data_IF_196095436890
#
_entry.id   IF_196095436890
#
_cell.length_a   1.000
_cell.length_b   1.000
_cell.length_c   1.000
_cell.angle_alpha   90.00
_cell.angle_beta   90.00
_cell.angle_gamma   90.00
#
_symmetry.space_group_name_H-M   'P 1'
#
loop_
_entity.id
_entity.type
_entity.pdbx_description
1 polymer ?
#
# COMPACT_ATOMS: atom_id res chain seq x y z
N UNK A 1 9.37 -12.48 12.48
CA UNK A 1 8.96 -12.49 10.90
C UNK A 1 10.05 -12.02 10.08
N UNK A 2 9.70 -12.45 8.82
CA UNK A 2 10.84 -12.03 7.33
C UNK A 2 9.93 -12.14 6.16
N UNK A 3 9.88 -10.92 5.59
CA UNK A 3 9.60 -10.79 4.33
C UNK A 3 9.69 -12.12 3.56
N UNK A 4 9.15 -11.94 2.11
CA UNK A 4 9.48 -13.04 0.68
C UNK A 4 10.28 -12.64 -0.14
N UNK A 5 10.58 -11.33 0.57
CA UNK A 5 11.48 -10.22 -0.71
C UNK A 5 12.43 -10.23 -0.15
N UNK A 6 13.67 -10.30 -0.21
CA UNK A 6 14.90 -9.71 -0.14
C UNK A 6 15.18 -8.47 0.08
N UNK A 7 15.39 -7.91 1.53
CA UNK A 7 15.30 -6.58 2.03
C UNK A 7 16.65 -6.62 2.06
N UNK A 8 17.36 -4.96 2.06
CA UNK A 8 18.44 -5.17 3.10
C UNK A 8 18.55 -4.56 4.42
N UNK A 9 20.10 -4.95 5.05
CA UNK A 9 19.08 -4.83 6.59
C UNK A 9 18.99 -3.41 6.59
N UNK A 10 19.72 -2.59 6.33
CA UNK A 10 19.49 -0.98 6.54
C UNK A 10 18.55 -0.58 6.03
N UNK A 11 17.76 -0.89 4.99
CA UNK A 11 16.62 -0.73 4.21
C UNK A 11 15.49 0.23 5.66
N UNK A 12 15.39 1.37 5.31
CA UNK A 12 14.12 2.17 5.90
C UNK A 12 12.90 1.08 6.17
N UNK A 13 12.66 0.67 4.85
CA UNK A 13 11.59 0.23 4.22
C UNK A 13 11.79 -1.39 4.80
N UNK A 14 11.54 -1.63 5.91
CA UNK A 14 11.46 -3.20 6.40
C UNK A 14 10.28 -3.54 6.34
N UNK A 15 9.77 -4.93 6.38
CA UNK A 15 9.09 -5.11 7.12
C UNK A 15 8.32 -4.71 8.06
N UNK A 16 8.83 -4.37 9.04
CA UNK A 16 8.29 -3.67 10.35
C UNK A 16 7.79 -2.35 10.54
N UNK A 17 8.55 -1.55 9.27
CA UNK A 17 7.82 -0.11 9.03
C UNK A 17 6.38 0.19 8.78
N UNK A 18 6.20 -0.40 6.99
CA UNK A 18 5.15 -0.70 6.37
C UNK A 18 4.65 0.69 5.99
N UNK A 19 5.39 1.77 5.77
CA UNK A 19 4.68 2.93 5.78
C UNK A 19 3.84 3.49 4.40
N UNK A 20 2.47 3.97 4.72
CA UNK A 20 1.65 4.25 3.53
C UNK A 20 1.87 5.66 2.67
N UNK A 21 1.83 5.67 1.90
CA UNK A 21 2.10 6.78 0.71
C UNK A 21 1.33 6.54 -0.82
N UNK A 22 1.09 7.63 -0.90
CA UNK A 22 0.40 8.03 -2.83
C UNK A 22 1.89 8.03 -3.84
N UNK A 23 1.44 6.92 -4.51
CA UNK A 23 2.95 6.80 -5.76
C UNK A 23 1.82 7.24 -7.16
N UNK A 24 2.17 7.22 -7.95
CA UNK A 24 1.76 6.92 -9.53
C UNK A 24 2.97 6.53 -10.16
N UNK A 25 2.83 5.29 -10.74
CA UNK A 25 3.28 4.50 -11.99
C UNK A 25 3.47 5.52 -13.28
N UNK A 26 4.60 5.39 -13.77
CA UNK A 26 4.51 6.50 -15.17
C UNK A 26 3.28 6.48 -15.79
N UNK A 27 2.89 7.67 -15.61
CA UNK A 27 1.44 8.47 -16.31
C UNK A 27 0.10 7.71 -16.02
N UNK A 28 0.04 7.01 -14.93
CA UNK A 28 -0.77 6.00 -14.54
C UNK A 28 -1.53 7.01 -13.10
N UNK A 29 -2.82 6.99 -12.79
CA UNK A 29 -3.54 7.46 -11.33
C UNK A 29 -3.10 7.45 -10.40
N UNK A 30 -2.76 8.53 -9.82
CA UNK A 30 -2.21 8.20 -8.23
C UNK A 30 -2.94 7.10 -7.63
N UNK A 31 -2.16 6.82 -6.66
CA UNK A 31 -2.88 5.47 -5.77
C UNK A 31 -2.30 5.60 -4.42
N UNK A 32 -2.91 4.50 -3.19
CA UNK A 32 -2.26 4.07 -2.43
C UNK A 32 -1.50 2.86 -2.11
N UNK A 33 -0.20 2.85 -1.85
CA UNK A 33 1.01 2.09 -1.77
C UNK A 33 1.54 1.81 -0.22
N UNK A 34 2.13 1.16 -0.34
CA UNK A 34 3.16 0.66 0.93
C UNK A 34 4.56 0.56 0.22
N UNK A 35 5.80 0.89 0.78
CA UNK A 35 6.89 0.77 0.45
C UNK A 35 7.44 -0.03 1.54
N UNK A 36 7.99 -1.02 0.56
CA UNK A 36 8.53 -2.27 1.38
C UNK A 36 10.35 -2.88 0.40
N UNK A 37 11.50 -2.64 1.17
CA UNK A 37 12.60 -2.64 0.45
C UNK A 37 12.56 -1.65 -0.72
N UNK A 38 12.99 -2.14 -1.70
CA UNK A 38 13.36 -1.25 -3.15
C UNK A 38 12.24 -1.29 -3.92
N UNK A 39 10.63 -1.49 -3.43
CA UNK A 39 9.30 -1.79 -4.06
C UNK A 39 8.70 -0.89 -3.59
N UNK A 40 7.20 -0.93 -4.49
CA UNK A 40 5.81 -0.22 -3.77
C UNK A 40 4.66 -2.04 -4.05
N UNK A 41 4.29 -1.84 -2.91
CA UNK A 41 3.02 -2.64 -3.19
C UNK A 41 1.76 -1.67 -3.27
N UNK A 42 1.14 -2.25 -4.09
CA UNK A 42 0.08 -1.68 -4.58
C UNK A 42 -1.42 -1.87 -4.20
N UNK A 43 -1.52 -1.25 -2.85
CA UNK A 43 -3.04 -1.72 -2.13
C UNK A 43 -4.39 -1.32 -3.13
N UNK A 44 -4.48 -0.51 -4.28
CA UNK A 44 -5.34 -0.79 -4.90
C UNK A 44 -5.98 -2.27 -5.83
N UNK A 45 -4.90 -2.73 -5.99
CA UNK A 45 -4.70 -3.80 -6.83
C UNK A 45 -4.97 -5.15 -5.73
N UNK A 46 -4.52 -4.86 -4.50
CA UNK A 46 -5.25 -6.04 -3.59
C UNK A 46 -6.54 -5.89 -2.95
N UNK A 47 -6.73 -4.54 -3.25
CA UNK A 47 -8.48 -4.17 -2.90
C UNK A 47 -9.56 -4.62 -4.20
N UNK A 48 -9.04 -4.13 -5.07
CA UNK A 48 -9.63 -5.41 -6.35
C UNK A 48 -9.71 -6.84 -6.36
N UNK A 49 -8.99 -7.63 -6.14
CA UNK A 49 -8.52 -8.52 -5.97
C UNK A 49 -9.27 -9.53 -4.89
N UNK A 50 -9.96 -8.36 -4.19
CA UNK A 50 -10.56 -9.12 -2.62
C UNK A 50 -10.10 -9.35 -1.46
N UNK A 51 -8.30 -8.72 -1.27
CA UNK A 51 -8.07 -9.33 -0.07
C UNK A 51 -8.36 -8.45 1.24
N UNK A 52 -9.28 -7.44 1.05
CA UNK A 52 -9.73 -6.87 1.93
C UNK A 52 -11.14 -6.85 2.40
N UNK A 53 -11.98 -7.45 1.70
CA UNK A 53 -13.48 -7.86 1.61
C UNK A 53 -13.90 -7.62 3.48
N UNK A 54 -12.88 -8.87 4.22
CA UNK A 54 -13.43 -8.97 5.41
C UNK A 54 -13.39 -7.64 6.45
N UNK A 55 -12.49 -6.42 5.85
CA UNK A 55 -11.77 -5.41 6.70
C UNK A 55 -12.32 -3.61 6.18
N UNK A 56 -12.72 -3.97 5.11
CA UNK A 56 -13.00 -3.10 4.57
C UNK A 56 -14.54 -3.10 3.97
N UNK A 57 -15.22 -2.10 4.90
CA UNK A 57 -17.08 -1.88 4.17
C UNK A 57 -17.03 -0.59 3.39
N UNK A 58 -15.79 -0.17 2.44
CA UNK A 58 -16.27 0.49 1.47
C UNK A 58 -15.34 0.28 0.27
N UNK A 59 -15.73 0.32 -0.60
CA UNK A 59 -14.89 0.18 -2.10
C UNK A 59 -13.90 1.27 -2.17
N UNK A 60 -12.80 1.10 -3.54
CA UNK A 60 -12.17 2.01 -3.59
C UNK A 60 -11.40 3.20 -2.82
N UNK A 61 -11.28 2.81 -1.76
CA UNK A 61 -10.54 3.78 -0.09
C UNK A 61 -9.03 3.41 -0.99
N UNK A 62 -8.00 2.44 -1.71
CA UNK A 62 -6.80 2.76 -2.02
C UNK A 62 -7.03 3.25 -3.29
N UNK A 63 -7.83 2.83 -4.29
CA UNK A 63 -7.73 4.15 -5.24
C UNK A 63 -7.86 5.67 -5.14
N UNK A 64 -7.43 6.12 -4.49
CA UNK A 64 -7.87 7.70 -3.99
C UNK A 64 -6.00 8.12 -4.34
N UNK A 65 -6.13 9.28 -4.80
CA UNK A 65 -5.09 10.46 -5.21
C UNK A 65 -4.25 10.71 -3.63
N UNK A 66 -4.56 10.18 -2.84
CA UNK A 66 -4.66 11.03 -1.48
C UNK A 66 -4.81 9.79 -0.25
N UNK A 67 -3.99 9.77 0.78
CA UNK A 67 -4.78 8.92 2.44
C UNK A 67 -5.74 8.90 2.88
N UNK A 68 -6.06 10.26 2.65
CA UNK A 68 -7.47 10.94 3.75
C UNK A 68 -8.45 9.97 3.71
N UNK A 69 -9.14 9.46 2.45
CA UNK A 69 -10.25 8.17 2.92
C UNK A 69 -9.57 7.20 3.76
N UNK A 70 -8.21 6.78 3.41
CA UNK A 70 -8.26 5.43 4.13
C UNK A 70 -7.59 5.79 5.69
N UNK A 71 -7.65 7.04 5.96
CA UNK A 71 -7.63 7.13 7.61
C UNK A 71 -8.37 7.79 8.06
N UNK A 72 -9.63 8.08 7.06
CA UNK A 72 -11.39 8.55 7.84
C UNK A 72 -11.99 6.91 8.23
N UNK A 73 -10.78 6.17 7.97
CA UNK A 73 -11.82 4.36 8.59
C UNK A 73 -11.13 4.48 10.10
N UNK A 74 -10.08 5.28 10.45
CA UNK A 74 -10.00 4.80 12.20
C UNK A 74 -8.68 4.80 11.93
#
# INVERSE_FOLDING_TARGET
MKSFLEIHPESHFSIHNLPYGVFAPAGDTPRVGVAIGDQILDLSVLENSGFFVEVLEMEAVFSQPSLNKFMELG
#
